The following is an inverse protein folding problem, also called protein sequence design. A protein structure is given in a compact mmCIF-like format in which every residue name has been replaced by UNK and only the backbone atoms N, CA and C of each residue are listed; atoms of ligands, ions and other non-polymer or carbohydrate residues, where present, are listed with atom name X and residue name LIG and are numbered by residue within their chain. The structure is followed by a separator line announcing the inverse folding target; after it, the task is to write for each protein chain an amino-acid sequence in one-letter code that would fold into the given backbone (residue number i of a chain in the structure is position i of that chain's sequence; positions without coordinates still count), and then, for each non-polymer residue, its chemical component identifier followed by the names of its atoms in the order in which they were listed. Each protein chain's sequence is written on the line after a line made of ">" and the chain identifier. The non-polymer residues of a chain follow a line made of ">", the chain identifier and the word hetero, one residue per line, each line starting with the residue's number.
data_IF_419015232263
#
_entry.id   IF_419015232263
#
_cell.length_a   1.000
_cell.length_b   1.000
_cell.length_c   1.000
_cell.angle_alpha   90.00
_cell.angle_beta   90.00
_cell.angle_gamma   90.00
#
_symmetry.space_group_name_H-M   'P 1'
#
loop_
_entity.id
_entity.type
_entity.pdbx_description
1 polymer ?
#
# COMPACT_ATOMS: atom_id res chain seq x y z
N UNK A 1 18.06 -3.84 59.28
CA UNK A 1 18.22 -4.86 57.82
C UNK A 1 17.35 -5.05 57.21
N UNK A 2 16.10 -4.62 57.88
CA UNK A 2 14.50 -5.10 56.89
C UNK A 2 14.26 -4.09 56.13
N UNK A 3 14.71 -2.84 56.12
CA UNK A 3 14.15 -1.34 55.26
C UNK A 3 15.26 -1.67 53.82
N UNK A 4 16.28 -2.30 54.09
CA UNK A 4 16.57 -2.51 52.81
C UNK A 4 16.46 -3.55 51.91
N UNK A 5 15.79 -5.26 52.46
CA UNK A 5 15.02 -6.04 51.86
C UNK A 5 14.03 -5.92 51.44
N UNK A 6 13.28 -4.63 52.15
CA UNK A 6 11.93 -4.04 51.25
C UNK A 6 11.84 -3.19 50.41
N UNK A 7 12.59 -2.27 50.20
CA UNK A 7 13.09 -1.77 49.07
C UNK A 7 13.52 -2.66 47.90
N UNK A 8 15.04 -3.26 47.98
CA UNK A 8 14.79 -4.62 47.24
C UNK A 8 13.57 -5.46 46.60
N UNK A 9 12.63 -5.94 47.56
CA UNK A 9 11.79 -6.44 47.05
C UNK A 9 10.73 -6.00 46.03
N UNK A 10 10.23 -4.36 46.58
CA UNK A 10 9.76 -3.59 45.65
C UNK A 10 10.29 -3.49 44.39
N UNK A 11 11.38 -2.80 44.64
CA UNK A 11 12.28 -2.65 42.60
C UNK A 11 12.07 -3.96 42.01
N UNK A 12 12.66 -5.34 42.58
CA UNK A 12 12.18 -6.56 41.57
C UNK A 12 11.01 -6.62 41.36
N UNK A 13 9.59 -6.14 42.49
CA UNK A 13 8.45 -6.77 42.14
C UNK A 13 8.22 -5.53 40.68
N UNK A 14 8.67 -4.28 40.35
CA UNK A 14 8.29 -3.32 39.41
C UNK A 14 9.54 -3.73 38.61
N UNK A 15 10.15 -4.58 38.14
CA UNK A 15 10.79 -4.54 37.19
C UNK A 15 10.52 -6.23 36.71
N UNK A 16 9.90 -6.88 37.69
CA UNK A 16 9.09 -8.28 36.62
C UNK A 16 7.43 -7.16 36.12
N UNK A 17 7.06 -6.66 37.00
CA UNK A 17 5.35 -5.54 35.94
C UNK A 17 5.79 -5.08 35.09
N UNK A 18 6.95 -4.19 34.53
CA UNK A 18 7.34 -3.50 33.57
C UNK A 18 7.80 -4.96 32.61
N UNK A 19 8.48 -5.87 32.90
CA UNK A 19 8.83 -7.60 32.33
C UNK A 19 7.76 -8.34 31.55
N UNK A 20 6.66 -8.02 32.62
CA UNK A 20 5.53 -8.49 32.05
C UNK A 20 4.97 -7.77 31.10
N UNK A 21 4.46 -6.54 31.21
CA UNK A 21 3.87 -5.52 30.66
C UNK A 21 4.51 -5.64 28.93
N UNK A 22 5.25 -5.59 28.73
CA UNK A 22 6.88 -6.18 27.55
C UNK A 22 6.30 -7.04 27.14
N UNK A 23 6.08 -8.35 27.77
CA UNK A 23 5.57 -9.30 27.16
C UNK A 23 4.32 -9.49 26.39
N UNK A 24 3.49 -8.91 27.36
CA UNK A 24 2.19 -8.74 26.67
C UNK A 24 1.94 -7.73 25.96
N UNK A 25 2.84 -6.77 25.39
CA UNK A 25 2.64 -5.72 24.66
C UNK A 25 3.53 -6.34 23.47
N UNK A 26 4.49 -7.72 23.66
CA UNK A 26 5.19 -7.92 22.34
C UNK A 26 3.92 -9.21 21.91
N UNK A 27 3.88 -9.55 22.63
CA UNK A 27 2.66 -11.21 22.42
C UNK A 27 1.12 -10.35 21.74
N UNK A 28 0.91 -9.42 21.55
CA UNK A 28 -0.41 -8.67 21.45
C UNK A 28 0.37 -7.87 20.10
N UNK A 29 1.41 -7.23 19.64
CA UNK A 29 2.35 -6.73 18.56
C UNK A 29 1.98 -7.98 17.91
N UNK A 30 2.75 -9.40 18.23
CA UNK A 30 2.57 -10.15 17.39
C UNK A 30 1.66 -10.53 16.96
N UNK A 31 0.34 -10.90 17.31
CA UNK A 31 -0.64 -11.33 17.18
C UNK A 31 -1.33 -10.41 16.54
N UNK A 32 -1.45 -9.07 15.97
CA UNK A 32 -1.42 -8.31 15.30
C UNK A 32 -1.05 -8.22 13.87
N UNK A 33 0.78 -8.81 14.01
CA UNK A 33 1.33 -9.22 12.96
C UNK A 33 0.81 -10.27 12.45
N UNK A 34 0.08 -11.17 12.41
CA UNK A 34 -0.22 -12.18 12.36
C UNK A 34 -1.36 -12.79 11.94
N UNK A 35 -2.47 -11.40 12.67
CA UNK A 35 -4.03 -11.40 12.12
C UNK A 35 -3.84 -10.67 10.40
N UNK A 36 -2.67 -10.19 10.04
CA UNK A 36 -3.08 -9.90 8.71
C UNK A 36 -2.74 -10.81 7.74
N UNK A 37 -2.29 -12.07 8.20
CA UNK A 37 -2.27 -13.18 7.12
C UNK A 37 -2.93 -14.37 6.89
N UNK A 38 -3.71 -14.15 8.32
CA UNK A 38 -4.73 -15.11 7.89
C UNK A 38 -6.42 -14.74 7.86
N UNK A 39 -6.63 -13.96 7.01
CA UNK A 39 -7.44 -14.09 6.14
C UNK A 39 -7.79 -14.76 5.15
N UNK A 40 -8.04 -16.36 5.34
CA UNK A 40 -8.25 -17.56 3.88
C UNK A 40 -8.36 -16.50 2.79
N UNK A 41 -7.90 -16.29 2.09
CA UNK A 41 -7.97 -16.27 0.49
C UNK A 41 -7.97 -17.41 -0.06
N UNK A 42 -9.05 -17.96 -0.56
CA UNK A 42 -9.47 -19.19 -1.18
C UNK A 42 -8.32 -19.23 -2.23
N UNK A 43 -7.87 -20.78 -1.98
CA UNK A 43 -6.68 -21.10 -3.14
C UNK A 43 -7.05 -21.41 -4.24
N UNK A 44 -6.17 -20.73 -5.32
CA UNK A 44 -6.03 -20.36 -6.47
C UNK A 44 -7.45 -20.19 -7.65
N UNK A 45 -7.41 -18.65 -7.72
CA UNK A 45 -6.81 -18.76 -9.38
C UNK A 45 -5.89 -17.18 -9.28
N UNK A 46 -5.19 -17.21 -8.23
CA UNK A 46 -4.21 -15.75 -8.14
C UNK A 46 -3.20 -15.74 -8.74
N UNK A 47 -2.42 -17.20 -8.42
CA UNK A 47 -1.05 -16.95 -9.00
C UNK A 47 -0.74 -16.53 -10.35
N UNK A 48 -1.57 -17.27 -10.96
CA UNK A 48 -1.03 -16.92 -12.65
C UNK A 48 -1.73 -15.76 -13.06
N UNK A 49 -2.48 -14.73 -12.67
CA UNK A 49 -2.44 -13.30 -12.11
C UNK A 49 -1.34 -13.01 -12.03
N UNK A 50 -1.43 -12.91 -10.53
CA UNK A 50 0.36 -12.55 -9.75
C UNK A 50 1.48 -12.46 -10.54
N UNK A 51 1.40 -13.56 -11.09
CA UNK A 51 2.43 -13.99 -12.21
C UNK A 51 2.77 -12.99 -13.48
N UNK A 52 1.40 -12.63 -14.26
CA UNK A 52 1.69 -11.92 -15.22
C UNK A 52 2.05 -10.56 -14.58
N UNK A 53 1.53 -9.53 -13.59
CA UNK A 53 1.92 -8.55 -12.94
C UNK A 53 3.29 -8.21 -12.75
N UNK A 54 3.79 -9.47 -12.02
CA UNK A 54 5.38 -9.88 -11.84
C UNK A 54 6.33 -9.49 -13.36
N UNK A 55 5.42 -10.07 -14.19
CA UNK A 55 6.59 -10.32 -15.71
C UNK A 55 6.24 -8.89 -16.20
N UNK A 56 5.48 -7.84 -16.23
CA UNK A 56 5.01 -7.10 -16.79
C UNK A 56 5.67 -6.03 -15.84
N UNK A 57 6.06 -5.93 -14.71
CA UNK A 57 6.87 -5.23 -13.61
C UNK A 57 8.25 -4.95 -14.57
N UNK A 58 8.62 -6.35 -14.55
CA UNK A 58 9.68 -6.85 -14.70
C UNK A 58 10.16 -6.25 -16.32
N UNK A 59 9.50 -6.34 -16.78
CA UNK A 59 9.18 -5.63 -18.62
C UNK A 59 9.76 -4.04 -18.19
N UNK A 60 9.20 -3.36 -17.20
CA UNK A 60 9.51 -2.12 -17.04
C UNK A 60 10.82 -1.58 -16.80
N UNK A 61 11.31 -2.82 -15.33
CA UNK A 61 12.43 -2.50 -15.42
C UNK A 61 13.72 -2.64 -16.59
N UNK A 62 13.31 -3.43 -17.43
CA UNK A 62 14.33 -4.11 -18.59
C UNK A 62 13.79 -3.00 -19.19
N UNK A 63 12.45 -2.73 -19.74
CA UNK A 63 12.63 -0.93 -20.72
C UNK A 63 13.99 0.29 -20.12
N UNK A 64 13.76 0.05 -18.80
CA UNK A 64 14.63 1.60 -18.23
C UNK A 64 15.93 1.20 -18.01
N UNK A 65 16.40 -0.29 -18.34
CA UNK A 65 17.63 -0.44 -17.73
C UNK A 65 19.08 0.12 -18.81
N UNK A 66 20.28 0.67 -18.46
CA UNK A 66 21.14 1.31 -18.61
C UNK A 66 21.12 3.05 -18.93
N UNK A 67 19.66 2.83 -19.03
CA UNK A 67 19.17 4.71 -18.91
C UNK A 67 19.15 5.28 -17.94
N UNK A 68 19.88 6.88 -17.85
CA UNK A 68 19.92 7.53 -17.14
C UNK A 68 19.65 9.03 -17.09
N UNK A 69 19.26 9.39 -15.92
CA UNK A 69 18.73 11.23 -15.85
C UNK A 69 17.03 11.08 -16.32
N UNK A 70 17.07 12.16 -17.35
CA UNK A 70 15.88 12.69 -18.32
C UNK A 70 15.41 11.71 -19.14
N UNK A 71 16.57 10.57 -19.83
CA UNK A 71 16.32 9.83 -20.48
C UNK A 71 15.15 8.31 -20.02
N UNK A 72 15.81 8.04 -18.77
CA UNK A 72 15.40 6.96 -18.15
C UNK A 72 13.80 7.28 -17.98
N UNK A 73 13.63 8.75 -17.20
CA UNK A 73 12.21 9.05 -16.40
C UNK A 73 11.31 9.07 -17.71
N UNK A 74 11.94 9.67 -19.00
CA UNK A 74 10.65 9.55 -20.29
C UNK A 74 10.33 8.30 -20.70
N UNK A 75 11.16 7.39 -21.01
CA UNK A 75 10.78 6.08 -20.99
C UNK A 75 10.28 5.15 -19.72
N UNK A 76 10.46 5.35 -18.63
CA UNK A 76 9.54 5.22 -17.70
C UNK A 76 7.67 5.52 -17.63
N UNK A 77 7.43 6.84 -17.78
CA UNK A 77 6.53 7.82 -17.82
C UNK A 77 5.85 6.85 -19.33
N UNK A 78 6.73 6.69 -20.07
CA UNK A 78 6.13 5.85 -21.81
C UNK A 78 5.36 5.01 -20.98
N UNK A 79 6.09 4.00 -20.33
CA UNK A 79 5.83 2.76 -20.33
C UNK A 79 4.57 2.99 -19.09
N UNK A 80 4.31 3.71 -18.56
CA UNK A 80 3.15 4.21 -17.47
C UNK A 80 1.97 4.64 -18.55
N UNK A 81 2.06 5.06 -18.96
CA UNK A 81 1.43 5.70 -19.78
C UNK A 81 0.53 4.63 -20.61
N UNK A 82 1.41 3.83 -21.61
CA UNK A 82 0.96 2.43 -22.19
C UNK A 82 0.02 1.60 -21.47
N UNK A 83 0.44 1.39 -20.10
CA UNK A 83 -0.28 0.07 -19.21
C UNK A 83 -2.01 0.09 -19.73
N UNK A 84 -2.56 1.08 -19.84
CA UNK A 84 -3.87 1.78 -20.46
C UNK A 84 -4.47 0.73 -21.36
N UNK A 85 -3.36 1.02 -22.26
CA UNK A 85 -3.39 1.14 -23.94
C UNK A 85 -4.81 0.00 -24.71
N UNK A 86 -4.54 -1.38 -24.26
CA UNK A 86 -5.72 -2.70 -24.05
C UNK A 86 -6.70 -2.81 -23.40
N UNK A 87 -7.37 -1.31 -22.37
CA UNK A 87 -8.25 -1.37 -21.49
C UNK A 87 -9.21 -0.92 -22.28
N UNK A 88 -10.41 -1.70 -22.23
CA UNK A 88 -11.77 -1.25 -22.33
C UNK A 88 -12.24 -0.59 -21.62
N UNK A 89 -12.33 0.76 -21.26
CA UNK A 89 -12.71 1.95 -20.63
C UNK A 89 -14.21 1.91 -20.53
N UNK A 90 -15.35 1.17 -19.94
CA UNK A 90 -17.16 1.45 -19.43
C UNK A 90 -16.93 3.21 -19.15
N UNK A 91 -16.41 3.37 -18.29
CA UNK A 91 -16.43 4.54 -17.86
C UNK A 91 -16.42 6.31 -18.77
N UNK A 92 -17.14 7.15 -18.47
CA UNK A 92 -17.01 8.34 -19.91
C UNK A 92 -16.50 9.06 -19.06
N UNK A 93 -15.16 9.47 -20.01
CA UNK A 93 -14.31 10.49 -19.75
C UNK A 93 -14.80 11.81 -20.13
N UNK A 94 -14.70 13.21 -19.37
CA UNK A 94 -14.84 14.15 -20.06
C UNK A 94 -13.64 14.98 -19.36
N UNK A 95 -13.35 16.32 -20.62
CA UNK A 95 -12.60 17.09 -20.35
C UNK A 95 -13.34 18.21 -18.99
N UNK A 96 -11.88 18.60 -18.53
CA UNK A 96 -12.77 19.65 -16.97
C UNK A 96 -13.49 20.64 -17.88
N UNK A 97 -14.10 21.93 -17.09
CA UNK A 97 -14.84 22.87 -17.91
C UNK A 97 -13.58 24.25 -17.96
N UNK A 98 -14.00 25.05 -19.11
CA UNK A 98 -12.72 26.10 -19.31
C UNK A 98 -12.57 26.86 -18.18
N UNK A 99 -11.57 26.96 -17.55
CA UNK A 99 -10.44 27.84 -17.46
C UNK A 99 -10.45 27.20 -15.37
N UNK A 100 -10.76 25.52 -15.42
CA UNK A 100 -10.64 24.51 -14.20
C UNK A 100 -9.23 23.99 -14.64
N UNK A 101 -8.85 23.39 -13.09
CA UNK A 101 -6.82 22.98 -13.16
C UNK A 101 -7.51 21.83 -14.35
N UNK A 102 -6.50 21.54 -14.81
CA UNK A 102 -6.22 20.17 -15.68
C UNK A 102 -6.10 18.98 -14.91
N UNK A 103 -7.60 17.88 -15.47
CA UNK A 103 -7.60 16.98 -14.70
C UNK A 103 -8.66 16.87 -16.05
N UNK A 104 -9.54 15.59 -15.06
CA UNK A 104 -10.75 14.34 -16.10
C UNK A 104 -11.33 14.19 -15.32
N UNK A 105 -12.91 14.02 -15.54
CA UNK A 105 -13.98 13.41 -14.94
C UNK A 105 -13.81 12.37 -15.46
N UNK A 106 -13.72 11.07 -14.43
CA UNK A 106 -13.65 9.99 -14.90
C UNK A 106 -15.32 9.52 -14.40
N UNK A 107 -16.26 9.31 -14.91
CA UNK A 107 -17.66 8.73 -14.60
C UNK A 107 -17.87 6.88 -14.60
N UNK A 108 -17.73 6.57 -13.81
CA UNK A 108 -18.43 5.29 -14.06
C UNK A 108 -19.98 5.29 -14.11
N UNK A 109 -20.36 3.66 -15.02
CA UNK A 109 -21.93 3.79 -14.95
C UNK A 109 -22.71 3.78 -13.77
N UNK A 110 -24.07 4.02 -13.70
CA UNK A 110 -24.68 4.31 -12.57
C UNK A 110 -23.95 5.12 -11.00
N UNK A 111 -22.79 5.68 -11.65
CA UNK A 111 -22.56 6.80 -10.37
C UNK A 111 -23.43 7.98 -10.25
N UNK A 112 -23.54 8.49 -9.04
CA UNK A 112 -24.39 9.74 -8.61
C UNK A 112 -22.98 10.65 -8.62
N UNK A 113 -23.62 11.79 -9.50
CA UNK A 113 -22.57 13.08 -9.95
C UNK A 113 -22.72 13.81 -9.05
N UNK A 114 -23.30 13.94 -7.77
CA UNK A 114 -23.69 14.71 -6.64
C UNK A 114 -22.60 14.30 -5.40
N UNK A 115 -21.64 12.88 -5.91
CA UNK A 115 -20.81 12.44 -4.80
C UNK A 115 -19.67 12.47 -5.38
N UNK A 116 -18.44 13.10 -5.32
CA UNK A 116 -17.41 13.42 -5.76
C UNK A 116 -15.85 12.83 -5.28
N UNK A 117 -15.24 12.57 -6.09
CA UNK A 117 -13.47 12.14 -5.14
C UNK A 117 -13.01 13.21 -5.77
N UNK A 118 -12.03 14.01 -5.28
CA UNK A 118 -10.89 14.38 -5.83
C UNK A 118 -9.54 13.39 -5.90
N UNK A 119 -9.29 12.44 -7.23
CA UNK A 119 -8.24 11.84 -6.95
C UNK A 119 -6.94 12.61 -7.45
N UNK A 120 -5.72 12.43 -7.26
CA UNK A 120 -4.57 12.76 -7.03
C UNK A 120 -3.31 11.73 -7.33
N UNK A 121 -3.09 11.14 -8.70
CA UNK A 121 -2.55 9.89 -9.13
C UNK A 121 -1.02 10.01 -8.21
N UNK A 122 -0.82 8.97 -7.98
CA UNK A 122 0.74 8.61 -7.64
C UNK A 122 1.55 9.01 -8.57
N UNK A 123 3.21 8.40 -8.42
CA UNK A 123 3.91 8.79 -9.38
C UNK A 123 5.20 7.60 -9.08
#
# INVERSE_FOLDING_TARGET
>A
MIFGIAWFVMMWFGLVMIALVAAVMFVRRKKRHGEDESATIADQPQQGARQQVLEKINEIHVATEGLRGRARIKALRHCMDSMSDDLELVSEIRPPAIGAPKGEWVIAPGSDPNRRILYIHGG
#
